data_IF_653000701890
#
_entry.id   IF_653000701890
#
_cell.length_a   1.000
_cell.length_b   1.000
_cell.length_c   1.000
_cell.angle_alpha   90.00
_cell.angle_beta   90.00
_cell.angle_gamma   90.00
#
_symmetry.space_group_name_H-M   'P 1'
#
loop_
_entity.id
_entity.type
_entity.pdbx_description
1 polymer ?
#
# COMPACT_ATOMS: atom_id res chain seq x y z
N UNK A 1 43.53 -5.39 -21.71
CA UNK A 1 41.98 -5.62 -21.76
C UNK A 1 41.23 -5.86 -20.76
N UNK A 2 42.06 -6.60 -19.63
CA UNK A 2 40.89 -7.30 -18.07
C UNK A 2 41.12 -6.43 -17.24
N UNK A 3 41.59 -5.20 -16.92
CA UNK A 3 41.59 -4.09 -16.02
C UNK A 3 40.42 -3.32 -16.10
N UNK A 4 39.74 -3.31 -17.74
CA UNK A 4 39.14 -1.99 -17.90
C UNK A 4 37.64 -2.76 -18.01
N UNK A 5 37.35 -4.15 -18.00
CA UNK A 5 36.89 -5.13 -18.21
C UNK A 5 35.83 -4.91 -16.24
N UNK A 6 37.05 -5.30 -15.52
CA UNK A 6 37.05 -5.10 -14.22
C UNK A 6 36.48 -3.64 -13.68
N UNK A 7 36.86 -2.70 -13.89
CA UNK A 7 36.14 -1.17 -13.57
C UNK A 7 35.09 -1.10 -14.36
N UNK A 8 34.37 -1.54 -14.94
CA UNK A 8 33.71 -1.29 -16.10
C UNK A 8 31.97 -2.43 -14.92
N UNK A 9 32.95 -3.45 -14.18
CA UNK A 9 31.75 -4.46 -13.90
C UNK A 9 31.42 -3.89 -12.43
N UNK A 10 32.44 -3.12 -11.55
CA UNK A 10 32.61 -2.47 -11.19
C UNK A 10 31.82 -0.87 -10.59
N UNK A 11 31.86 -0.74 -11.79
CA UNK A 11 30.96 0.62 -11.82
C UNK A 11 29.50 0.24 -12.13
N UNK A 12 28.96 -0.40 -12.88
CA UNK A 12 28.04 -1.39 -13.04
C UNK A 12 27.36 -1.66 -11.33
N UNK A 13 27.45 -2.44 -10.52
CA UNK A 13 27.27 -3.06 -9.49
C UNK A 13 27.53 -1.91 -8.68
N UNK A 14 28.36 -1.03 -8.54
CA UNK A 14 28.15 0.33 -7.69
C UNK A 14 26.83 1.05 -7.79
N UNK A 15 26.35 1.06 -9.49
CA UNK A 15 25.24 1.73 -9.79
C UNK A 15 23.88 1.16 -9.34
N UNK A 16 24.01 0.07 -9.50
CA UNK A 16 23.06 -1.02 -9.18
C UNK A 16 22.94 -1.38 -7.55
N UNK A 17 23.97 -0.58 -6.59
CA UNK A 17 23.15 -0.85 -5.36
C UNK A 17 23.11 0.51 -5.25
N UNK A 18 23.18 1.58 -5.12
CA UNK A 18 23.02 2.69 -5.41
C UNK A 18 21.66 2.93 -5.96
N UNK A 19 20.77 2.23 -6.26
CA UNK A 19 19.48 2.45 -7.04
C UNK A 19 18.85 1.58 -5.77
N UNK A 20 19.03 0.31 -5.06
CA UNK A 20 18.73 -0.30 -4.29
C UNK A 20 17.84 1.08 -2.93
N UNK A 21 18.74 1.74 -2.85
CA UNK A 21 17.91 2.98 -1.58
C UNK A 21 17.60 3.86 -1.83
N UNK A 22 16.41 3.96 -3.12
CA UNK A 22 15.77 5.22 -2.95
C UNK A 22 14.23 4.60 -3.48
N UNK A 23 13.92 3.29 -2.50
CA UNK A 23 12.43 3.34 -2.37
C UNK A 23 11.84 5.10 -1.33
N UNK A 24 12.05 6.51 -2.01
CA UNK A 24 11.73 7.31 -1.28
C UNK A 24 9.95 6.61 -0.85
N UNK A 25 9.76 6.78 0.37
CA UNK A 25 8.20 7.09 0.94
C UNK A 25 7.80 8.42 0.31
N UNK A 26 6.95 8.09 -0.28
CA UNK A 26 6.22 9.35 -0.53
C UNK A 26 5.45 10.13 1.03
N UNK A 27 5.92 11.48 1.55
CA UNK A 27 5.70 11.88 2.17
C UNK A 27 3.46 11.66 2.45
N UNK A 28 3.10 11.13 3.58
CA UNK A 28 1.76 10.74 3.56
C UNK A 28 0.92 12.31 3.40
N UNK A 29 0.19 12.61 2.08
CA UNK A 29 -0.78 13.14 1.82
C UNK A 29 -1.78 13.19 3.21
N UNK A 30 -2.08 14.53 3.60
CA UNK A 30 -2.94 15.26 4.74
C UNK A 30 -3.96 16.18 4.33
N UNK A 31 -5.10 16.53 5.00
CA UNK A 31 -6.19 17.13 4.75
C UNK A 31 -6.19 17.50 3.45
N UNK A 32 -6.44 18.96 3.48
CA UNK A 32 -7.08 19.15 2.20
C UNK A 32 -6.48 18.42 0.76
N UNK A 33 -5.46 18.35 0.60
CA UNK A 33 -4.36 17.32 -0.71
C UNK A 33 -5.16 15.93 -0.84
N UNK A 34 -5.79 15.78 0.52
CA UNK A 34 -6.54 13.98 0.15
C UNK A 34 -7.61 14.59 -0.32
N UNK A 35 -8.37 15.54 0.44
CA UNK A 35 -9.90 16.06 -0.39
C UNK A 35 -9.82 16.26 -1.52
N UNK A 36 -8.83 17.04 -2.15
CA UNK A 36 -8.64 17.07 -3.55
C UNK A 36 -8.75 16.19 -4.53
N UNK A 37 -7.75 15.61 -3.90
CA UNK A 37 -7.42 14.33 -5.01
C UNK A 37 -8.84 13.19 -4.86
N UNK A 38 -9.50 13.14 -3.59
CA UNK A 38 -10.59 12.08 -3.79
C UNK A 38 -11.87 12.51 -4.36
N UNK A 39 -11.86 14.46 -4.32
CA UNK A 39 -13.03 15.31 -5.33
C UNK A 39 -13.05 14.56 -6.53
N UNK A 40 -11.57 14.94 -6.76
CA UNK A 40 -11.12 14.36 -8.57
C UNK A 40 -11.33 13.31 -8.49
N UNK A 41 -11.34 12.14 -8.11
CA UNK A 41 -11.64 11.16 -8.60
C UNK A 41 -13.20 10.78 -8.50
N UNK A 42 -14.10 11.31 -7.60
CA UNK A 42 -15.25 11.10 -7.16
C UNK A 42 -16.12 11.84 -8.24
N UNK A 43 -15.46 13.54 -8.81
CA UNK A 43 -16.06 14.22 -9.59
C UNK A 43 -16.00 13.38 -10.95
N UNK A 44 -15.26 12.37 -11.53
CA UNK A 44 -14.84 11.88 -12.88
C UNK A 44 -16.05 10.19 -12.79
N UNK A 45 -16.66 10.27 -11.94
CA UNK A 45 -16.97 8.82 -11.71
C UNK A 45 -18.55 8.70 -11.91
N UNK A 46 -19.14 8.36 -13.05
CA UNK A 46 -20.51 8.12 -13.39
C UNK A 46 -21.42 7.39 -12.11
N UNK A 47 -22.41 7.29 -12.09
CA UNK A 47 -23.46 7.31 -11.05
C UNK A 47 -23.61 5.68 -10.74
N UNK A 48 -23.22 4.51 -11.99
CA UNK A 48 -22.89 3.52 -12.08
C UNK A 48 -21.49 3.18 -10.87
N UNK A 49 -20.74 3.59 -11.21
CA UNK A 49 -18.49 3.71 -10.76
C UNK A 49 -19.08 4.17 -9.22
N UNK A 50 -19.84 4.94 -9.05
CA UNK A 50 -20.12 5.56 -7.52
C UNK A 50 -20.91 4.45 -6.85
N UNK A 51 -21.93 3.89 -7.16
CA UNK A 51 -23.08 2.69 -6.73
C UNK A 51 -21.89 1.42 -6.53
N UNK A 52 -21.36 1.15 -7.50
CA UNK A 52 -20.39 -0.50 -7.65
C UNK A 52 -19.36 0.50 -6.91
N UNK A 53 -18.72 1.42 -6.60
CA UNK A 53 -17.66 1.62 -5.15
C UNK A 53 -18.03 1.35 -3.93
N UNK A 54 -19.54 1.78 -3.38
CA UNK A 54 -20.22 1.49 -2.17
C UNK A 54 -20.15 -0.02 -1.84
N UNK A 55 -19.74 -0.75 -3.05
CA UNK A 55 -20.80 -1.68 -2.58
C UNK A 55 -19.12 -3.09 -2.60
N UNK A 56 -19.43 -4.40 -2.06
CA UNK A 56 -18.73 -5.41 -1.76
C UNK A 56 -19.14 -6.47 -2.62
N UNK A 57 -18.30 -6.90 -3.55
CA UNK A 57 -18.73 -7.84 -4.27
C UNK A 57 -17.68 -8.81 -4.59
N UNK A 58 -16.07 -9.04 -4.30
CA UNK A 58 -14.96 -9.67 -4.19
C UNK A 58 -14.21 -10.13 -3.11
N UNK A 59 -14.74 -9.46 -2.22
CA UNK A 59 -13.90 -9.56 -0.72
C UNK A 59 -13.42 -8.21 -0.65
N UNK A 60 -13.10 -7.31 -1.93
CA UNK A 60 -12.48 -5.67 -1.07
C UNK A 60 -13.63 -4.98 -0.33
N UNK A 61 -12.59 -4.16 0.44
CA UNK A 61 -14.09 -3.06 1.29
C UNK A 61 -13.93 -1.99 0.11
N UNK A 62 -12.75 -1.85 -0.59
CA UNK A 62 -12.59 -0.95 -1.64
C UNK A 62 -12.83 -1.50 -2.82
N UNK A 63 -13.33 -1.49 -3.90
CA UNK A 63 -13.17 -2.55 -4.92
C UNK A 63 -11.83 -1.62 -5.54
N UNK A 64 -11.39 -2.78 -6.79
CA UNK A 64 -10.57 -2.21 -7.52
C UNK A 64 -11.14 -1.05 -8.37
N UNK A 65 -10.42 -0.05 -8.74
CA UNK A 65 -10.33 1.37 -9.77
C UNK A 65 -9.59 1.27 -10.88
N UNK A 66 -8.98 0.60 -11.59
CA UNK A 66 -8.03 0.38 -12.45
C UNK A 66 -7.60 1.92 -13.54
N UNK A 67 -9.13 2.94 -13.66
CA UNK A 67 -9.29 4.00 -13.98
C UNK A 67 -8.16 4.87 -13.52
N UNK A 68 -7.95 4.92 -12.27
CA UNK A 68 -7.18 5.65 -11.50
C UNK A 68 -5.97 4.94 -10.62
N UNK A 69 -5.37 3.89 -11.55
CA UNK A 69 -4.44 2.83 -10.77
C UNK A 69 -4.81 2.40 -9.66
N UNK A 70 -5.88 2.43 -8.67
CA UNK A 70 -6.10 1.82 -7.36
C UNK A 70 -6.83 -0.01 -7.31
N UNK A 71 -5.64 -0.66 -6.31
CA UNK A 71 -5.85 -2.13 -6.88
C UNK A 71 -6.55 -2.58 -6.11
N UNK A 72 -7.48 -1.70 -5.31
CA UNK A 72 -9.00 -2.13 -4.21
C UNK A 72 -8.16 -2.43 -3.13
N UNK A 73 -8.90 -2.60 -1.71
CA UNK A 73 -8.19 -2.82 -0.56
C UNK A 73 -8.88 -3.97 0.09
N UNK A 74 -8.32 -4.97 0.95
CA UNK A 74 -8.61 -5.63 1.61
C UNK A 74 -8.66 -5.09 2.85
N UNK A 75 -9.67 -5.57 3.77
CA UNK A 75 -9.34 -5.58 5.28
C UNK A 75 -9.17 -6.74 5.85
N UNK A 76 -7.75 -6.67 6.88
CA UNK A 76 -8.04 -8.43 7.65
C UNK A 76 -8.20 -7.31 9.37
N UNK A 77 -9.77 -8.17 9.60
CA UNK A 77 -8.89 -8.47 11.58
C UNK A 77 -7.86 -8.98 12.10
N UNK A 78 -7.33 -8.55 12.88
CA UNK A 78 -7.72 -8.26 14.29
C UNK A 78 -6.89 -7.20 14.98
N UNK A 79 -7.33 -6.53 15.77
CA UNK A 79 -6.80 -5.08 16.57
C UNK A 79 -5.78 -6.16 17.15
N UNK A 80 -5.36 -7.60 17.57
CA UNK A 80 -3.91 -8.11 17.79
C UNK A 80 -3.11 -8.45 16.86
N UNK A 81 -3.32 -8.22 15.52
CA UNK A 81 -2.35 -9.32 14.52
C UNK A 81 -3.40 -9.59 13.75
N UNK A 82 -2.94 -10.01 12.48
CA UNK A 82 -3.52 -10.37 11.17
C UNK A 82 -3.82 -11.74 11.14
N UNK A 83 -5.35 -11.71 10.87
CA UNK A 83 -6.10 -12.76 11.10
C UNK A 83 -6.74 -12.95 9.87
N UNK A 84 -6.53 -14.37 9.41
CA UNK A 84 -6.67 -14.91 8.02
C UNK A 84 -6.65 -16.45 8.20
N UNK A 85 -8.00 -16.94 7.18
CA UNK A 85 -8.43 -18.16 7.43
C UNK A 85 -8.39 -19.10 9.19
N UNK A 86 -9.55 -18.11 9.86
CA UNK A 86 -9.53 -18.41 10.86
C UNK A 86 -8.28 -18.47 11.87
N UNK A 87 -7.28 -17.76 11.77
CA UNK A 87 -5.74 -18.14 12.66
C UNK A 87 -5.16 -16.70 12.36
N UNK A 88 -4.43 -16.59 13.38
CA UNK A 88 -3.52 -14.69 13.50
C UNK A 88 -2.15 -15.47 13.27
N UNK A 89 -2.05 -14.51 11.65
CA UNK A 89 -0.38 -14.79 11.13
C UNK A 89 0.16 -13.79 11.95
N UNK A 90 1.45 -13.98 11.44
CA UNK A 90 2.63 -13.45 12.50
C UNK A 90 2.61 -13.20 13.76
N UNK A 91 3.35 -11.95 13.93
CA UNK A 91 3.18 -11.22 15.32
C UNK A 91 1.86 -11.16 16.02
N UNK A 92 1.72 -11.54 17.18
CA UNK A 92 0.45 -11.12 18.16
C UNK A 92 0.44 -10.24 19.43
N UNK A 93 0.10 -9.01 19.56
CA UNK A 93 0.31 -8.55 20.63
C UNK A 93 -0.89 -8.58 21.23
N UNK A 94 -0.13 -8.07 22.62
CA UNK A 94 -1.66 -8.15 24.09
C UNK A 94 -2.81 -7.34 23.49
N UNK A 95 -3.67 -8.22 24.06
CA UNK A 95 -5.03 -7.24 24.05
C UNK A 95 -5.05 -5.83 24.72
N UNK A 96 -5.52 -5.27 23.98
CA UNK A 96 -5.85 -3.61 24.12
C UNK A 96 -6.17 -3.18 25.54
N UNK A 97 -6.84 -4.17 26.16
CA UNK A 97 -7.17 -3.99 28.05
C UNK A 97 -5.66 -4.34 28.19
N UNK A 98 -4.33 -5.27 28.47
CA UNK A 98 -3.41 -5.29 28.48
C UNK A 98 -2.77 -4.24 28.07
N UNK A 99 -2.66 -3.70 27.36
CA UNK A 99 -1.72 -2.28 26.81
C UNK A 99 -2.27 -0.89 27.82
N UNK A 100 -3.52 -0.73 27.54
CA UNK A 100 -4.40 -0.16 28.68
C UNK A 100 -4.10 -0.02 30.09
N UNK A 101 -3.47 -1.02 30.50
CA UNK A 101 -2.87 -1.28 32.14
C UNK A 101 -2.13 -1.30 32.24
N UNK A 102 -1.11 -0.24 31.06
CA UNK A 102 0.62 -0.17 31.39
C UNK A 102 1.05 1.49 31.58
#
# INVERSE_FOLDING_TARGET
MSAFKHTMALSLLAISVAQATLVHAATPMTGNDVEARVGAVLDNMNISEKINFTRVDDGHMIPRLPKWGMEGTIAYDSSMGVHVNNATFGAQYPAQSALAAT
#
